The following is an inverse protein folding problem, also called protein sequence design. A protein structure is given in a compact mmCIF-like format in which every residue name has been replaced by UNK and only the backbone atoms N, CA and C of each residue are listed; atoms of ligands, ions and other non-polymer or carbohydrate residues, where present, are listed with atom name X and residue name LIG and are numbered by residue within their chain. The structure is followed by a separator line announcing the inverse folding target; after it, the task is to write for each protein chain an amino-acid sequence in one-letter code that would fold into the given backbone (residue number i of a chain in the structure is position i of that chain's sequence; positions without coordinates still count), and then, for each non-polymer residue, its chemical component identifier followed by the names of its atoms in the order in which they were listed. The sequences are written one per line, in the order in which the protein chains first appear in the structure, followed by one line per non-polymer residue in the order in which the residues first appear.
data_IF_766535101890
#
_entry.id   IF_766535101890
#
_cell.length_a   1.000
_cell.length_b   1.000
_cell.length_c   1.000
_cell.angle_alpha   90.00
_cell.angle_beta   90.00
_cell.angle_gamma   90.00
#
_symmetry.space_group_name_H-M   'P 1'
#
loop_
_entity.id
_entity.type
_entity.pdbx_description
1 polymer ?
#
# COMPACT_ATOMS: atom_id res chain seq x y z
N UNK A 1 3.92 -0.84 -11.18
CA UNK A 1 3.95 -0.21 -9.68
C UNK A 1 2.62 0.52 -9.41
N UNK A 2 2.51 0.55 -7.91
CA UNK A 2 1.09 1.70 -7.88
C UNK A 2 1.29 3.03 -6.93
N UNK A 3 0.39 3.82 -7.68
CA UNK A 3 1.15 5.33 -7.16
C UNK A 3 -0.69 5.66 -6.98
N UNK A 4 -0.38 6.16 -5.53
CA UNK A 4 -1.72 6.76 -4.71
C UNK A 4 -1.13 7.63 -4.43
N UNK A 5 -2.33 8.89 -5.31
CA UNK A 5 -2.36 10.26 -4.71
C UNK A 5 -3.46 10.89 -4.20
N UNK A 6 -2.79 11.56 -3.35
CA UNK A 6 -4.00 12.47 -2.42
C UNK A 6 -3.77 14.02 -2.50
N UNK A 7 -4.68 14.84 -1.23
CA UNK A 7 -4.78 16.15 -1.01
C UNK A 7 -3.13 16.41 -0.85
N UNK A 8 -2.44 15.73 -0.01
CA UNK A 8 -0.89 15.44 0.77
C UNK A 8 0.10 15.40 -0.08
N UNK A 9 0.07 14.67 -0.97
CA UNK A 9 1.27 14.37 -2.12
C UNK A 9 0.80 12.49 -2.77
N UNK A 10 2.21 12.14 -3.19
CA UNK A 10 1.73 11.04 -3.15
C UNK A 10 2.73 10.03 -2.72
N UNK A 11 2.19 8.73 -3.08
CA UNK A 11 2.91 7.48 -2.18
C UNK A 11 3.17 6.62 -3.21
N UNK A 12 4.15 5.90 -3.43
CA UNK A 12 4.46 4.61 -4.09
C UNK A 12 5.05 3.30 -3.94
N UNK A 13 3.74 2.80 -4.44
CA UNK A 13 3.41 1.19 -3.62
C UNK A 13 4.06 -0.07 -4.51
N UNK A 14 4.69 -0.79 -4.33
CA UNK A 14 4.96 -2.06 -5.27
C UNK A 14 3.58 -2.57 -5.26
N UNK A 15 3.21 -3.76 -6.33
CA UNK A 15 2.02 -4.79 -6.03
C UNK A 15 2.39 -5.50 -4.65
N UNK A 16 3.34 -5.96 -4.43
CA UNK A 16 3.58 -6.90 -3.80
C UNK A 16 3.49 -6.50 -2.18
N UNK A 17 3.51 -4.96 -2.10
CA UNK A 17 3.91 -4.06 -1.10
C UNK A 17 2.41 -4.00 -0.37
N UNK A 18 2.15 -3.71 -2.05
CA UNK A 18 0.23 -3.11 -1.41
C UNK A 18 -0.83 -4.70 -1.21
N UNK A 19 -0.27 -5.62 -1.61
CA UNK A 19 -1.36 -7.12 -0.99
C UNK A 19 -1.11 -7.28 0.13
N UNK A 20 0.30 -6.89 1.03
CA UNK A 20 0.63 -6.90 2.42
C UNK A 20 0.05 -5.43 2.98
N UNK A 21 -0.38 -4.58 2.72
CA UNK A 21 -0.75 -3.37 3.22
C UNK A 21 -2.17 -3.69 3.33
N UNK A 22 -2.93 -3.86 2.16
CA UNK A 22 -4.21 -4.23 2.07
C UNK A 22 -4.71 -5.43 3.09
N UNK A 23 -3.46 -6.53 3.12
CA UNK A 23 -3.95 -7.24 4.39
C UNK A 23 -3.87 -6.85 5.50
N UNK A 24 -3.11 -6.07 6.15
CA UNK A 24 -2.02 -6.00 6.89
C UNK A 24 -3.49 -4.64 7.77
N UNK A 25 -4.70 -4.18 6.87
CA UNK A 25 -5.46 -3.04 7.24
C UNK A 25 -6.67 -3.95 7.29
N UNK A 26 -7.05 -4.69 6.90
CA UNK A 26 -7.95 -5.88 6.52
C UNK A 26 -7.74 -6.56 8.27
N UNK A 27 -6.90 -7.58 8.34
CA UNK A 27 -6.62 -8.09 9.86
C UNK A 27 -7.12 -6.83 10.86
N UNK A 28 -6.67 -5.56 10.81
CA UNK A 28 -7.25 -4.86 11.45
C UNK A 28 -8.67 -3.80 11.21
N UNK A 29 -9.50 -4.16 10.85
CA UNK A 29 -10.66 -4.23 10.79
C UNK A 29 -11.23 -3.14 9.25
N UNK A 30 -10.05 -3.36 8.55
CA UNK A 30 -10.53 -1.90 7.38
C UNK A 30 -11.32 -3.29 6.18
N UNK A 31 -12.56 -2.95 5.81
CA UNK A 31 -13.38 -3.30 4.77
C UNK A 31 -13.54 -1.81 3.83
N UNK A 32 -13.59 -1.87 2.32
CA UNK A 32 -13.71 -1.39 1.62
C UNK A 32 -15.50 -0.89 1.27
N UNK A 33 -15.79 0.52 1.28
CA UNK A 33 -16.90 0.63 1.58
C UNK A 33 -17.30 1.01 0.30
N UNK A 34 -17.89 -0.22 -0.21
CA UNK A 34 -18.88 -0.33 -2.05
C UNK A 34 -17.44 -0.97 -3.21
N UNK A 35 -18.00 -0.66 -4.10
CA UNK A 35 -17.19 -1.14 -5.53
C UNK A 35 -16.29 -0.19 -5.75
N UNK A 36 -14.98 -0.46 -5.92
CA UNK A 36 -13.92 0.76 -6.80
C UNK A 36 -14.87 1.35 -8.08
N UNK A 37 -14.67 2.50 -7.98
CA UNK A 37 -14.80 3.64 -8.80
C UNK A 37 -13.74 3.57 -9.60
N UNK A 38 -13.97 3.88 -11.12
CA UNK A 38 -13.20 3.96 -12.26
C UNK A 38 -13.17 5.28 -12.81
N UNK A 39 -11.95 5.96 -12.85
CA UNK A 39 -11.78 7.44 -12.95
C UNK A 39 -11.09 7.23 -14.69
N UNK A 40 -12.06 7.59 -15.83
CA UNK A 40 -11.35 6.90 -16.98
C UNK A 40 -10.40 8.54 -17.78
N UNK A 41 -9.73 8.38 -18.79
CA UNK A 41 -8.54 9.27 -18.98
C UNK A 41 -9.15 10.67 -19.01
N UNK A 42 -10.41 10.96 -19.12
CA UNK A 42 -10.80 12.30 -19.41
C UNK A 42 -11.81 12.88 -18.03
N UNK A 43 -11.01 12.19 -16.98
CA UNK A 43 -11.87 12.26 -15.76
C UNK A 43 -13.20 11.96 -15.27
N UNK A 44 -13.79 11.19 -16.41
CA UNK A 44 -15.36 10.95 -16.30
C UNK A 44 -15.22 9.62 -15.21
N UNK A 45 -16.29 9.43 -14.30
CA UNK A 45 -16.71 8.04 -13.75
C UNK A 45 -17.10 7.16 -14.63
N UNK A 46 -16.53 5.67 -14.40
CA UNK A 46 -16.61 4.75 -15.06
C UNK A 46 -17.12 3.53 -14.51
N UNK A 47 -18.45 3.14 -14.44
CA UNK A 47 -19.19 2.00 -14.03
C UNK A 47 -19.13 0.80 -14.69
N UNK A 48 -17.58 0.47 -14.01
CA UNK A 48 -17.30 -0.90 -14.40
C UNK A 48 -16.47 -1.86 -12.89
N UNK A 49 -17.51 -2.97 -12.89
CA UNK A 49 -17.01 -3.94 -11.80
C UNK A 49 -15.50 -4.03 -12.53
N UNK A 50 -14.36 -3.82 -11.17
CA UNK A 50 -12.97 -4.18 -11.48
C UNK A 50 -12.77 -4.51 -10.00
N UNK A 51 -11.97 -5.53 -9.96
CA UNK A 51 -11.17 -5.94 -8.33
C UNK A 51 -10.22 -4.47 -8.32
N UNK A 52 -9.94 -4.59 -7.47
CA UNK A 52 -8.53 -3.88 -6.74
C UNK A 52 -7.41 -4.20 -7.11
N UNK A 53 -7.24 -4.93 -8.28
CA UNK A 53 -6.12 -5.42 -9.25
C UNK A 53 -5.32 -4.51 -10.75
N UNK A 54 -5.66 -3.85 -10.60
CA UNK A 54 -5.20 -2.82 -11.48
C UNK A 54 -5.94 -2.45 -12.66
N UNK A 55 -6.13 -0.65 -12.77
CA UNK A 55 -6.13 0.23 -13.96
C UNK A 55 -5.78 -1.18 -15.30
N UNK A 56 -6.84 -1.01 -16.18
CA UNK A 56 -6.86 -1.06 -17.73
C UNK A 56 -5.93 0.53 -18.31
N UNK A 57 -5.15 0.54 -19.04
CA UNK A 57 -4.60 1.25 -19.49
C UNK A 57 -5.22 2.50 -19.55
N UNK A 58 -5.07 3.60 -18.73
CA UNK A 58 -5.66 4.49 -18.80
C UNK A 58 -6.74 5.16 -17.49
N UNK A 59 -7.14 4.18 -17.21
CA UNK A 59 -7.98 4.10 -16.12
C UNK A 59 -7.31 4.29 -14.74
N UNK A 60 -7.78 5.20 -14.09
CA UNK A 60 -7.55 5.48 -12.00
C UNK A 60 -8.77 4.73 -11.55
N UNK A 61 -8.32 4.18 -10.44
CA UNK A 61 -9.41 3.88 -9.42
C UNK A 61 -9.52 4.68 -8.09
N UNK A 62 -10.63 5.24 -7.77
CA UNK A 62 -10.90 6.34 -7.12
C UNK A 62 -11.02 5.67 -5.73
N UNK A 63 -10.24 5.92 -4.45
CA UNK A 63 -10.82 5.13 -2.90
C UNK A 63 -11.54 6.50 -2.73
N UNK A 64 -12.64 6.42 -1.99
CA UNK A 64 -13.56 7.34 -1.33
C UNK A 64 -12.79 8.12 -0.21
N UNK A 65 -12.75 9.31 0.36
CA UNK A 65 -12.28 9.71 1.49
C UNK A 65 -12.46 8.87 2.61
N UNK A 66 -13.88 8.20 2.75
CA UNK A 66 -14.06 7.65 3.80
C UNK A 66 -13.51 6.20 4.23
N UNK A 67 -13.10 5.44 2.80
CA UNK A 67 -12.36 4.31 2.55
C UNK A 67 -11.37 4.47 3.06
N UNK A 68 -10.34 6.11 2.38
CA UNK A 68 -9.28 6.46 2.34
C UNK A 68 -8.69 6.30 3.97
N UNK A 69 -10.21 7.10 4.85
CA UNK A 69 -9.56 7.37 5.84
C UNK A 69 -9.66 6.34 6.76
N UNK A 70 -10.61 5.22 6.48
CA UNK A 70 -10.86 3.96 7.17
C UNK A 70 -9.64 3.03 7.23
N UNK A 71 -9.19 2.85 5.77
CA UNK A 71 -7.58 2.34 5.74
C UNK A 71 -6.81 2.95 6.71
N UNK A 72 -6.40 4.34 6.22
CA UNK A 72 -5.86 4.93 7.39
C UNK A 72 -5.58 4.54 8.74
N UNK A 73 -6.94 4.52 9.63
CA UNK A 73 -6.94 4.05 10.85
C UNK A 73 -6.96 2.68 10.49
N UNK A 74 -7.14 1.82 10.32
CA UNK A 74 -6.46 0.67 10.68
C UNK A 74 -4.89 0.54 10.38
N UNK A 75 -4.46 1.08 9.53
CA UNK A 75 -3.29 0.94 9.42
C UNK A 75 -2.26 1.57 10.93
N UNK A 76 -2.93 2.46 11.11
CA UNK A 76 -2.56 3.29 12.22
C UNK A 76 -3.20 2.32 13.34
N UNK A 77 -3.96 1.53 13.52
CA UNK A 77 -4.09 0.55 14.90
C UNK A 77 -3.09 -0.32 14.75
N UNK A 78 -2.35 -0.76 13.85
CA UNK A 78 -1.40 -1.65 13.68
C UNK A 78 -0.54 -0.92 13.76
N UNK A 79 0.21 -0.16 13.77
CA UNK A 79 1.06 0.58 14.59
C UNK A 79 1.85 0.47 15.16
N UNK A 80 1.31 -0.16 16.28
CA UNK A 80 1.94 -0.19 17.91
C UNK A 80 2.56 -1.64 17.83
N UNK A 81 1.67 -2.90 17.47
CA UNK A 81 2.44 -4.06 16.93
C UNK A 81 3.50 -4.27 15.97
N UNK A 82 3.82 -3.47 15.30
CA UNK A 82 4.42 -3.48 14.20
C UNK A 82 5.99 -3.33 15.05
N UNK A 83 7.27 -4.19 15.16
CA UNK A 83 8.10 -4.68 15.62
C UNK A 83 9.33 -3.20 15.08
N UNK A 84 9.69 -2.56 15.82
CA UNK A 84 10.93 -1.53 16.06
C UNK A 84 12.29 -1.78 14.49
N UNK A 85 12.24 -3.18 15.55
CA UNK A 85 13.63 -3.82 15.07
C UNK A 85 13.22 -4.14 13.45
N UNK A 86 14.18 -4.45 12.64
CA UNK A 86 13.89 -5.29 11.27
C UNK A 86 14.04 -7.02 11.70
N UNK A 87 12.51 -7.06 11.73
CA UNK A 87 12.37 -8.48 11.79
C UNK A 87 12.34 -9.28 10.77
N UNK A 88 12.43 -8.86 9.26
CA UNK A 88 12.72 -9.57 8.43
C UNK A 88 14.52 -10.02 8.00
N UNK A 89 15.14 -9.38 9.06
CA UNK A 89 16.51 -9.72 8.77
C UNK A 89 17.33 -11.02 8.62
N UNK A 90 16.67 -11.88 9.87
CA UNK A 90 17.00 -13.18 9.54
C UNK A 90 16.46 -14.50 8.29
N UNK A 91 15.38 -13.46 7.75
CA UNK A 91 15.15 -14.09 6.35
C UNK A 91 15.42 -13.87 5.36
N UNK A 92 16.43 -13.01 5.05
CA UNK A 92 17.16 -12.29 4.32
C UNK A 92 18.63 -12.60 3.77
N UNK A 93 19.03 -13.78 3.66
CA UNK A 93 20.51 -13.94 3.51
C UNK A 93 21.33 -12.80 2.89
N UNK A 94 20.69 -12.20 1.96
CA UNK A 94 21.53 -10.90 1.48
C UNK A 94 21.12 -9.88 0.92
N UNK A 95 21.63 -8.90 1.00
CA UNK A 95 20.96 -7.41 0.59
C UNK A 95 21.80 -7.19 -0.74
N UNK A 96 21.11 -6.72 -1.73
CA UNK A 96 21.76 -6.11 -3.00
C UNK A 96 21.76 -4.90 -3.03
N UNK A 97 22.58 -4.17 -2.58
CA UNK A 97 22.67 -2.55 -2.80
C UNK A 97 23.41 -2.38 -4.30
N UNK A 98 22.04 -1.80 -4.73
CA UNK A 98 23.13 -1.04 -6.38
C UNK A 98 23.22 0.93 -6.05
N UNK A 99 23.62 1.01 -7.06
CA UNK A 99 23.93 2.46 -7.00
C UNK A 99 22.52 3.25 -7.96
N UNK A 100 22.20 4.64 -6.61
CA UNK A 100 21.15 5.13 -6.84
C UNK A 100 19.73 4.26 -7.08
N UNK A 101 19.73 3.09 -6.12
CA UNK A 101 18.40 2.21 -6.16
C UNK A 101 18.21 2.03 -4.68
N UNK A 102 17.11 1.55 -4.65
CA UNK A 102 16.61 0.95 -2.85
C UNK A 102 17.12 -0.49 -3.22
N UNK A 103 17.53 -0.51 -1.91
CA UNK A 103 18.17 -2.08 -1.55
C UNK A 103 17.40 -2.91 -1.68
N UNK A 104 17.51 -3.92 -2.79
CA UNK A 104 17.08 -5.32 -2.59
C UNK A 104 17.11 -6.20 -1.69
N UNK A 105 16.23 -6.65 -0.60
CA UNK A 105 16.47 -7.36 -0.34
C UNK A 105 16.07 -9.25 -1.06
N UNK A 106 17.31 -9.95 -0.57
CA UNK A 106 16.90 -11.10 -1.18
C UNK A 106 16.15 -12.73 -0.16
N UNK A 107 15.10 -12.61 -0.48
CA UNK A 107 14.44 -13.58 0.47
C UNK A 107 14.19 -14.96 0.28
N UNK A 108 14.81 -15.73 1.13
CA UNK A 108 15.04 -16.99 1.35
C UNK A 108 13.79 -17.72 0.17
N UNK A 109 14.04 -18.88 -0.64
CA UNK A 109 13.09 -19.61 -1.38
C UNK A 109 12.01 -20.02 -0.75
N UNK A 110 10.80 -20.19 -0.17
CA UNK A 110 9.61 -20.96 0.08
C UNK A 110 9.40 -19.93 1.58
N UNK A 111 10.02 -19.10 1.95
CA UNK A 111 9.64 -18.64 3.43
C UNK A 111 8.44 -17.59 2.87
N UNK A 112 7.46 -17.85 3.77
CA UNK A 112 5.92 -17.00 4.04
C UNK A 112 6.53 -15.84 4.77
N UNK A 113 6.44 -14.10 4.50
CA UNK A 113 7.01 -13.09 4.67
C UNK A 113 5.15 -12.80 5.68
N UNK A 114 5.20 -12.52 6.51
CA UNK A 114 4.02 -11.54 7.23
C UNK A 114 4.08 -10.37 6.87
N UNK A 115 2.89 -9.58 6.75
CA UNK A 115 2.64 -8.20 6.72
C UNK A 115 3.32 -7.33 7.97
N UNK A 116 3.39 -7.87 9.20
CA UNK A 116 4.17 -6.76 10.19
C UNK A 116 5.34 -7.29 10.19
N UNK A 117 5.90 -8.07 9.57
CA UNK A 117 7.57 -8.52 9.26
C UNK A 117 7.90 -7.74 8.29
N UNK A 118 6.84 -7.54 7.16
CA UNK A 118 7.49 -6.33 6.00
C UNK A 118 7.15 -5.09 6.55
N UNK A 119 6.47 -4.39 7.38
CA UNK A 119 6.28 -3.47 8.05
C UNK A 119 7.23 -3.10 9.09
N UNK A 120 7.86 -3.69 9.63
CA UNK A 120 8.85 -3.49 10.58
C UNK A 120 9.86 -2.78 10.16
N UNK A 121 10.93 -2.00 11.44
CA UNK A 121 12.00 -1.00 10.98
C UNK A 121 12.07 -0.32 10.19
N UNK A 122 12.28 0.10 8.92
CA UNK A 122 12.71 1.19 8.69
C UNK A 122 11.47 1.14 7.45
N UNK A 123 11.01 0.11 7.05
CA UNK A 123 9.49 0.67 6.56
C UNK A 123 8.57 0.46 7.30
N UNK A 124 8.30 0.95 8.78
CA UNK A 124 7.47 1.45 9.46
C UNK A 124 6.82 3.02 9.64
N UNK A 125 8.17 3.66 8.83
CA UNK A 125 8.27 5.13 8.61
C UNK A 125 7.41 5.18 7.11
N UNK A 126 7.58 4.22 6.46
CA UNK A 126 6.75 4.57 4.97
C UNK A 126 5.71 3.82 5.32
N UNK A 127 5.05 3.45 6.15
CA UNK A 127 3.67 3.29 6.53
C UNK A 127 3.21 4.31 7.62
N UNK A 128 3.71 4.83 8.20
CA UNK A 128 3.26 6.28 8.66
C UNK A 128 3.29 7.19 7.47
N UNK A 129 3.77 7.45 6.75
CA UNK A 129 3.62 8.30 5.34
C UNK A 129 2.73 8.19 4.81
N UNK A 130 2.39 6.93 4.88
CA UNK A 130 0.67 6.18 3.56
C UNK A 130 -0.33 6.94 4.76
N UNK A 131 -0.31 6.02 6.00
CA UNK A 131 -1.35 6.60 6.88
C UNK A 131 -1.51 8.32 7.16
N UNK A 132 -0.56 9.32 6.92
CA UNK A 132 -0.87 10.00 6.89
C UNK A 132 -1.81 10.87 5.32
N UNK A 133 -1.57 10.11 4.22
CA UNK A 133 -1.83 10.33 2.87
C UNK A 133 -3.21 9.97 3.17
N UNK A 134 -3.79 9.15 3.31
CA UNK A 134 -5.12 8.48 3.58
C UNK A 134 -5.78 9.30 4.35
N UNK A 135 -5.12 10.01 5.60
CA UNK A 135 -6.16 10.81 6.36
C UNK A 135 -6.44 12.43 6.12
N UNK A 136 -5.46 12.40 4.75
CA UNK A 136 -5.45 13.68 3.97
C UNK A 136 -6.85 13.85 2.73
N UNK A 137 -7.67 12.74 2.72
CA UNK A 137 -8.39 13.02 2.01
C UNK A 137 -8.88 11.82 0.96
N UNK A 138 -9.62 11.98 -0.03
CA UNK A 138 -9.65 10.94 -1.03
C UNK A 138 -8.45 10.32 -1.94
N UNK A 139 -8.42 9.28 -2.23
CA UNK A 139 -7.28 8.82 -2.68
C UNK A 139 -7.15 8.10 -4.54
N UNK A 140 -6.94 8.70 -5.78
CA UNK A 140 -6.81 7.80 -6.47
C UNK A 140 -5.42 7.26 -7.10
N UNK A 141 -5.78 6.05 -7.45
CA UNK A 141 -4.77 4.74 -7.54
C UNK A 141 -4.44 5.02 -9.27
N UNK A 142 -3.47 4.83 -9.79
CA UNK A 142 -3.12 4.10 -10.60
C UNK A 142 -1.48 3.32 -11.10
N UNK A 143 -2.08 2.48 -11.99
CA UNK A 143 -0.74 1.57 -12.48
C UNK A 143 0.25 2.56 -12.85
N UNK A 144 1.70 2.61 -12.88
CA UNK A 144 2.77 3.13 -13.24
C UNK A 144 3.76 2.02 -13.89
#
# INVERSE_FOLDING_TARGET
MLVFTGPSGQFRCPSRAWGLLARLAQVNGWSPTGYPRLIGPDGEEVWQSTELTGSADGFSVLVSEEDARALGAALKAALPDLPRFDALAHKSPATLDLPNRVPIRIINPGESISPYEFFSGANREALTVFVRLCESGALTVTAA
#
